data_IF_232189155064
#
_entry.id   IF_232189155064
#
_cell.length_a   1.000
_cell.length_b   1.000
_cell.length_c   1.000
_cell.angle_alpha   90.00
_cell.angle_beta   90.00
_cell.angle_gamma   90.00
#
_symmetry.space_group_name_H-M   'P 1'
#
loop_
_entity.id
_entity.type
_entity.pdbx_description
1 polymer ?
#
# COMPACT_ATOMS: atom_id res chain seq x y z
N UNK A 1 -41.16 -29.53 -81.82
CA UNK A 1 -41.73 -29.55 -80.79
C UNK A 1 -39.99 -30.00 -80.38
N UNK A 2 -39.70 -28.95 -79.36
CA UNK A 2 -38.48 -29.52 -78.56
C UNK A 2 -38.29 -28.35 -77.15
N UNK A 3 -39.08 -28.88 -75.79
CA UNK A 3 -38.88 -28.34 -74.89
C UNK A 3 -37.25 -27.70 -74.43
N UNK A 4 -36.96 -26.19 -74.27
CA UNK A 4 -35.69 -26.59 -73.37
C UNK A 4 -36.09 -25.29 -72.32
N UNK A 5 -35.97 -25.97 -71.35
CA UNK A 5 -36.43 -25.48 -70.13
C UNK A 5 -34.97 -24.89 -69.43
N UNK A 6 -35.08 -23.73 -68.82
CA UNK A 6 -33.85 -23.24 -68.15
C UNK A 6 -33.96 -23.46 -67.12
N UNK A 7 -32.43 -23.80 -66.81
CA UNK A 7 -31.37 -24.46 -65.92
C UNK A 7 -31.92 -23.63 -64.20
N UNK A 8 -31.83 -24.32 -63.28
CA UNK A 8 -32.24 -23.88 -61.86
C UNK A 8 -31.11 -22.59 -61.41
N UNK A 9 -31.39 -21.37 -61.60
CA UNK A 9 -29.97 -20.36 -61.37
C UNK A 9 -29.68 -20.45 -59.32
N UNK A 10 -28.09 -20.64 -59.52
CA UNK A 10 -27.62 -20.74 -58.86
C UNK A 10 -27.80 -20.24 -57.34
N UNK A 11 -28.32 -20.53 -56.15
CA UNK A 11 -28.75 -19.31 -55.38
C UNK A 11 -27.44 -19.05 -54.48
N UNK A 12 -27.04 -18.13 -55.14
CA UNK A 12 -25.86 -17.11 -54.42
C UNK A 12 -26.20 -17.08 -53.17
N UNK A 13 -24.88 -17.98 -52.57
CA UNK A 13 -24.62 -17.56 -50.99
C UNK A 13 -24.58 -16.53 -50.74
N UNK A 14 -25.07 -15.92 -49.08
CA UNK A 14 -25.17 -14.72 -48.65
C UNK A 14 -23.62 -14.41 -48.06
N UNK A 15 -22.77 -13.35 -48.71
CA UNK A 15 -21.60 -13.17 -48.10
C UNK A 15 -21.25 -13.28 -46.40
N UNK A 16 -20.32 -14.16 -46.18
CA UNK A 16 -19.83 -14.64 -44.54
C UNK A 16 -19.95 -12.91 -44.15
N UNK A 17 -20.56 -12.47 -43.13
CA UNK A 17 -19.59 -11.07 -42.56
C UNK A 17 -18.16 -11.36 -42.31
N UNK A 18 -17.81 -10.11 -42.37
CA UNK A 18 -16.42 -10.03 -41.82
C UNK A 18 -16.36 -10.36 -40.44
N UNK A 19 -15.55 -11.70 -39.80
CA UNK A 19 -15.10 -11.56 -38.48
C UNK A 19 -14.60 -10.55 -37.78
N UNK A 20 -15.73 -10.12 -36.58
CA UNK A 20 -15.61 -8.95 -36.00
C UNK A 20 -14.46 -8.72 -34.93
N UNK A 21 -13.32 -8.06 -35.05
CA UNK A 21 -12.42 -7.70 -34.55
C UNK A 21 -12.53 -7.45 -33.20
N UNK A 22 -12.09 -8.70 -32.43
CA UNK A 22 -12.31 -8.67 -30.82
C UNK A 22 -11.22 -7.26 -30.60
N UNK A 23 -11.94 -6.10 -29.48
CA UNK A 23 -10.64 -5.22 -29.09
C UNK A 23 -9.95 -6.06 -27.94
N UNK A 24 -9.06 -5.18 -28.26
CA UNK A 24 -7.54 -5.76 -27.54
C UNK A 24 -7.91 -6.34 -26.14
N UNK A 25 -7.57 -7.47 -25.26
CA UNK A 25 -7.77 -7.62 -23.79
C UNK A 25 -7.47 -6.54 -22.75
N UNK A 26 -8.97 -5.77 -22.52
CA UNK A 26 -8.20 -4.49 -21.59
C UNK A 26 -7.40 -5.11 -20.47
N UNK A 27 -5.95 -4.69 -20.23
CA UNK A 27 -4.91 -4.97 -19.15
C UNK A 27 -5.54 -4.42 -17.96
N UNK A 28 -6.56 -4.97 -17.08
CA UNK A 28 -6.93 -4.59 -15.92
C UNK A 28 -5.85 -3.82 -15.09
N UNK A 29 -5.97 -2.50 -15.17
CA UNK A 29 -4.81 -2.03 -13.95
C UNK A 29 -5.39 -2.26 -12.73
N UNK A 30 -4.10 -2.61 -11.86
CA UNK A 30 -4.59 -3.16 -10.85
C UNK A 30 -5.23 -1.73 -9.56
N UNK A 31 -5.88 -2.15 -8.80
CA UNK A 31 -6.56 -1.43 -7.85
C UNK A 31 -5.11 -1.25 -6.96
N UNK A 32 -4.88 0.44 -7.14
CA UNK A 32 -3.81 1.00 -6.53
C UNK A 32 -3.33 0.78 -5.12
N UNK A 33 -4.36 0.88 -4.45
CA UNK A 33 -4.12 0.47 -2.63
C UNK A 33 -3.57 -0.95 -2.95
N UNK A 34 -3.91 -1.94 -3.52
CA UNK A 34 -3.47 -3.17 -3.41
C UNK A 34 -2.14 -3.58 -3.68
N UNK A 35 -1.86 -2.38 -5.45
CA UNK A 35 -0.55 -2.85 -6.03
C UNK A 35 0.48 -2.24 -4.75
N UNK A 36 -0.21 -1.46 -3.79
CA UNK A 36 0.70 -0.54 -2.72
C UNK A 36 1.20 -1.34 -1.62
N UNK A 37 -0.01 -2.40 -1.80
CA UNK A 37 0.51 -3.23 -0.47
C UNK A 37 1.03 -4.31 -0.20
N UNK A 38 0.93 -5.02 -2.06
CA UNK A 38 1.59 -5.73 -2.59
C UNK A 38 3.58 -5.57 -2.74
N UNK A 39 3.90 -4.42 -3.43
CA UNK A 39 4.94 -3.51 -2.78
C UNK A 39 5.57 -3.62 -1.82
N UNK A 40 5.17 -3.51 -0.68
CA UNK A 40 4.87 -2.90 0.49
C UNK A 40 5.33 -4.43 1.14
N UNK A 41 4.95 -5.13 1.06
CA UNK A 41 5.39 -7.08 1.03
C UNK A 41 6.84 -7.72 0.50
N UNK A 42 7.07 -7.28 -0.58
CA UNK A 42 8.35 -7.20 -0.92
C UNK A 42 9.71 -6.50 -0.59
N UNK A 43 8.98 -5.17 -0.27
CA UNK A 43 9.97 -4.60 0.88
C UNK A 43 10.15 -4.86 1.87
N UNK A 44 9.42 -5.55 2.80
CA UNK A 44 9.86 -5.98 3.90
C UNK A 44 10.80 -6.47 4.20
N UNK A 45 11.64 -7.84 3.31
CA UNK A 45 12.39 -7.70 3.50
C UNK A 45 13.89 -7.23 3.40
N UNK A 46 14.02 -6.31 3.03
CA UNK A 46 15.21 -5.58 2.87
C UNK A 46 15.23 -4.63 4.38
N UNK A 47 14.23 -4.51 4.78
CA UNK A 47 13.68 -3.82 5.95
C UNK A 47 14.64 -4.24 7.25
N UNK A 48 13.90 -5.96 7.08
CA UNK A 48 14.33 -6.99 8.07
C UNK A 48 15.68 -7.19 8.08
N UNK A 49 16.34 -7.42 7.04
CA UNK A 49 18.04 -6.92 7.10
C UNK A 49 18.35 -5.54 6.86
N UNK A 50 17.86 -4.97 7.63
CA UNK A 50 18.42 -3.57 7.67
C UNK A 50 19.27 -2.76 6.56
N UNK A 51 18.45 -3.08 5.16
CA UNK A 51 19.16 -2.47 3.92
C UNK A 51 18.12 -0.83 3.87
N UNK A 52 18.69 0.11 3.41
CA UNK A 52 17.82 0.69 2.97
C UNK A 52 17.13 1.07 1.92
N UNK A 53 15.86 1.30 1.44
CA UNK A 53 14.89 1.53 0.47
C UNK A 53 15.54 2.56 -0.38
N UNK A 54 16.33 1.88 -1.20
CA UNK A 54 16.73 3.08 -1.87
C UNK A 54 16.17 2.63 -3.68
N UNK A 55 16.31 4.22 -4.47
CA UNK A 55 15.61 3.85 -5.54
C UNK A 55 15.52 3.00 -6.36
N UNK A 56 16.22 2.05 -6.19
CA UNK A 56 16.31 0.83 -7.07
C UNK A 56 15.74 -0.07 -6.94
N UNK A 57 15.32 -0.26 -5.10
CA UNK A 57 14.58 -1.53 -4.42
C UNK A 57 12.86 -0.52 -5.04
N UNK A 58 12.94 0.47 -4.81
CA UNK A 58 11.69 0.88 -4.90
C UNK A 58 10.55 0.91 -6.09
N UNK A 59 11.65 1.39 -7.49
CA UNK A 59 11.18 0.91 -8.09
C UNK A 59 10.82 -0.54 -9.27
N UNK A 60 11.90 -1.50 -8.81
CA UNK A 60 12.00 -2.84 -9.17
C UNK A 60 10.25 -3.42 -8.38
N UNK A 61 10.02 -2.74 -7.14
CA UNK A 61 9.16 -3.65 -6.29
C UNK A 61 7.81 -2.81 -6.51
N UNK A 62 7.57 -1.76 -7.10
CA UNK A 62 6.57 -0.90 -7.35
C UNK A 62 6.31 -1.35 -9.22
N UNK A 63 7.46 -1.24 -10.01
CA UNK A 63 7.40 -2.00 -11.49
C UNK A 63 6.60 -3.82 -11.43
N UNK A 64 6.80 -4.50 -10.82
CA UNK A 64 6.45 -6.00 -10.63
C UNK A 64 4.82 -5.47 -9.88
N UNK A 65 5.05 -5.04 -8.80
CA UNK A 65 3.45 -4.67 -8.25
C UNK A 65 2.08 -3.82 -9.53
N UNK A 66 2.85 -3.36 -9.83
CA UNK A 66 1.73 -2.58 -11.17
C UNK A 66 1.90 -3.08 -12.41
N UNK A 67 2.74 -3.75 -12.49
CA UNK A 67 3.05 -4.69 -14.40
C UNK A 67 3.29 -3.63 -14.87
N UNK A 68 4.16 -2.35 -14.70
CA UNK A 68 4.66 -0.97 -15.74
C UNK A 68 5.29 -0.43 -14.76
N UNK A 69 6.22 0.01 -15.32
CA UNK A 69 7.40 1.35 -14.72
C UNK A 69 6.97 2.51 -14.73
N UNK A 70 7.41 3.33 -14.02
CA UNK A 70 6.97 5.22 -13.94
C UNK A 70 7.16 5.33 -15.51
N UNK A 71 8.09 5.24 -15.92
CA UNK A 71 8.44 5.89 -17.28
C UNK A 71 7.24 5.34 -18.35
N UNK A 72 6.65 4.32 -18.32
CA UNK A 72 4.94 4.18 -18.59
C UNK A 72 4.11 4.45 -18.28
N UNK A 73 4.29 5.10 -17.15
CA UNK A 73 3.38 5.86 -16.25
C UNK A 73 2.24 4.71 -15.48
N UNK A 74 2.99 3.85 -14.79
CA UNK A 74 2.17 3.00 -14.52
C UNK A 74 1.65 3.35 -13.00
N UNK A 75 2.88 3.66 -12.20
CA UNK A 75 2.99 4.30 -10.88
C UNK A 75 3.54 6.03 -10.90
N UNK A 76 3.11 6.59 -9.54
CA UNK A 76 4.21 7.92 -9.42
C UNK A 76 4.99 7.63 -7.97
N UNK A 77 5.72 8.55 -8.19
CA UNK A 77 7.09 8.34 -7.03
C UNK A 77 6.39 8.22 -4.91
N UNK A 78 5.08 9.58 -5.33
CA UNK A 78 4.18 9.09 -4.40
C UNK A 78 3.77 7.55 -4.17
N UNK A 79 3.19 6.74 -5.00
CA UNK A 79 3.03 5.23 -4.67
C UNK A 79 4.09 4.55 -3.87
N UNK A 80 5.47 4.52 -4.78
CA UNK A 80 6.44 3.92 -4.10
C UNK A 80 6.94 4.85 -2.79
N UNK A 81 6.35 5.93 -2.14
CA UNK A 81 6.63 6.33 -0.81
C UNK A 81 5.74 5.90 0.13
N UNK A 82 4.33 5.59 -0.15
CA UNK A 82 3.31 4.89 0.53
C UNK A 82 3.45 3.80 0.72
N UNK A 83 4.43 3.02 -0.35
CA UNK A 83 4.89 1.52 -0.37
C UNK A 83 5.86 1.52 1.10
N UNK A 84 6.81 2.49 1.06
CA UNK A 84 8.01 2.25 1.91
C UNK A 84 6.93 2.45 3.68
N UNK A 85 6.61 3.55 3.34
CA UNK A 85 5.41 3.87 4.89
C UNK A 85 4.88 2.82 5.30
N UNK A 86 4.22 1.72 4.44
CA UNK A 86 3.82 0.66 4.00
C UNK A 86 4.20 -0.69 4.97
N UNK A 87 5.65 -0.70 4.52
CA UNK A 87 6.53 -1.62 4.77
C UNK A 87 7.03 -1.22 6.11
N UNK A 88 7.23 -0.23 6.41
CA UNK A 88 7.53 -0.16 8.00
C UNK A 88 6.22 -0.16 8.59
N UNK A 89 5.31 -0.06 8.25
CA UNK A 89 4.17 -0.64 8.87
C UNK A 89 4.16 -2.05 9.40
N UNK A 90 4.12 -2.66 8.11
CA UNK A 90 4.18 -4.42 7.98
C UNK A 90 5.25 -4.80 9.08
N UNK A 91 6.64 -3.96 9.05
CA UNK A 91 7.80 -4.56 9.87
C UNK A 91 7.33 -4.03 11.85
N UNK A 92 6.31 -3.04 12.07
CA UNK A 92 6.16 -3.05 13.27
C UNK A 92 5.17 -3.61 13.56
N UNK A 93 4.16 -4.45 12.63
CA UNK A 93 3.11 -5.24 13.51
C UNK A 93 3.50 -6.78 13.61
N UNK A 94 4.85 -7.03 12.74
CA UNK A 94 5.62 -8.32 13.17
C UNK A 94 6.65 -8.18 14.68
N UNK A 95 7.20 -6.91 14.44
CA UNK A 95 8.57 -6.77 15.01
C UNK A 95 8.42 -5.75 16.55
N UNK A 96 6.99 -4.81 16.22
CA UNK A 96 6.63 -3.75 17.32
C UNK A 96 7.03 -4.00 18.32
N UNK A 97 5.94 -5.47 19.11
CA UNK A 97 5.65 -5.45 20.31
C UNK A 97 7.24 -6.48 20.66
N UNK A 98 8.07 -7.07 20.53
CA UNK A 98 9.16 -7.47 20.32
C UNK A 98 10.24 -6.38 20.78
N UNK A 99 10.40 -5.25 19.79
CA UNK A 99 11.14 -4.01 19.94
C UNK A 99 10.95 -3.47 21.75
N UNK A 100 9.19 -3.46 21.60
CA UNK A 100 9.01 -2.51 22.77
C UNK A 100 9.52 -3.70 23.92
N UNK A 101 9.26 -4.65 24.05
CA UNK A 101 9.85 -5.28 25.17
C UNK A 101 11.52 -5.54 25.28
N UNK A 102 12.11 -5.40 24.09
CA UNK A 102 13.42 -5.20 24.27
C UNK A 102 13.84 -3.82 25.13
N UNK A 103 13.09 -3.14 24.67
CA UNK A 103 13.22 -1.31 25.44
C UNK A 103 13.13 -1.58 26.83
N UNK A 104 12.58 -2.49 27.26
CA UNK A 104 11.85 -2.63 28.67
C UNK A 104 10.79 -1.06 29.04
N UNK A 105 10.39 -1.18 30.51
CA UNK A 105 10.04 -0.51 30.90
C UNK A 105 10.38 0.33 31.97
N UNK A 106 11.53 0.92 31.93
CA UNK A 106 12.26 1.74 33.37
C UNK A 106 12.35 3.05 32.34
N UNK A 107 12.80 3.97 32.81
CA UNK A 107 13.15 5.41 32.93
C UNK A 107 13.75 5.32 31.57
N UNK A 108 14.71 4.54 30.66
CA UNK A 108 15.25 4.21 29.49
C UNK A 108 14.74 3.99 28.64
N UNK A 109 13.64 3.27 29.23
CA UNK A 109 12.92 2.32 27.81
C UNK A 109 12.27 3.24 27.28
N UNK A 110 11.80 4.26 26.54
CA UNK A 110 11.65 5.43 25.77
C UNK A 110 12.24 5.69 24.81
N UNK A 111 13.50 6.09 25.28
CA UNK A 111 14.64 6.32 25.02
C UNK A 111 15.33 5.51 23.75
N UNK A 112 15.41 4.00 24.49
CA UNK A 112 15.90 2.63 23.58
C UNK A 112 14.90 2.48 22.97
N UNK A 113 13.74 2.49 23.27
CA UNK A 113 12.44 2.48 21.49
C UNK A 113 12.58 3.64 20.45
N UNK A 114 12.34 4.70 20.89
CA UNK A 114 12.92 5.72 20.08
C UNK A 114 14.11 5.33 19.07
N UNK A 115 15.62 5.04 19.75
CA UNK A 115 16.94 5.23 19.06
C UNK A 115 16.48 3.82 17.90
N UNK A 116 15.77 2.83 18.45
CA UNK A 116 15.31 1.87 17.32
C UNK A 116 14.62 2.10 16.44
N UNK A 117 13.44 2.76 16.52
CA UNK A 117 12.54 3.67 15.65
C UNK A 117 13.27 4.51 14.50
N UNK A 118 13.97 5.37 15.21
CA UNK A 118 15.27 6.46 14.77
C UNK A 118 15.96 5.13 13.38
N UNK A 119 16.31 4.05 13.69
CA UNK A 119 17.09 3.43 12.96
C UNK A 119 16.33 2.59 11.90
N UNK A 120 15.43 2.01 11.70
CA UNK A 120 14.82 1.98 10.88
C UNK A 120 13.67 2.88 10.05
N UNK A 121 13.38 4.41 10.54
CA UNK A 121 13.02 5.11 9.77
C UNK A 121 14.54 5.82 8.94
N UNK A 122 15.74 5.60 9.12
CA UNK A 122 16.53 5.69 8.27
C UNK A 122 16.89 4.76 7.04
N UNK A 123 16.35 3.85 7.36
CA UNK A 123 16.13 3.21 5.81
C UNK A 123 14.70 3.25 5.03
N UNK A 124 13.94 4.30 5.09
CA UNK A 124 13.45 4.54 4.48
C UNK A 124 13.75 6.04 3.37
N UNK A 125 13.63 6.45 2.20
CA UNK A 125 13.80 7.27 1.20
C UNK A 125 13.70 8.45 1.85
N UNK A 126 14.47 9.66 1.51
CA UNK A 126 14.40 10.67 1.46
C UNK A 126 12.78 11.08 0.75
N UNK A 127 11.53 11.70 1.55
CA UNK A 127 10.63 11.74 0.51
C UNK A 127 10.85 13.42 -0.44
N UNK A 128 11.49 13.82 -1.08
CA UNK A 128 12.02 14.63 -2.24
C UNK A 128 11.19 15.13 -2.78
N UNK A 129 9.96 14.82 -3.36
CA UNK A 129 9.02 14.53 -4.47
C UNK A 129 7.83 14.52 -3.47
N UNK A 130 7.22 16.12 -4.05
CA UNK A 130 5.52 16.41 -3.99
C UNK A 130 4.71 16.30 -4.99
N UNK A 131 3.50 15.53 -4.82
CA UNK A 131 2.78 15.44 -6.20
C UNK A 131 1.36 16.21 -5.84
N UNK A 132 0.61 16.81 -6.71
CA UNK A 132 -0.13 17.55 -6.57
C UNK A 132 -1.35 17.32 -5.70
N UNK A 133 -1.87 15.93 -5.47
CA UNK A 133 -2.61 15.57 -4.42
C UNK A 133 -2.07 15.41 -3.17
N UNK A 134 -0.92 15.16 -3.23
CA UNK A 134 -0.60 15.32 -1.69
C UNK A 134 -0.50 16.84 -1.11
N UNK A 135 -0.29 17.65 -2.04
CA UNK A 135 -0.20 19.43 -1.86
C UNK A 135 -1.61 19.71 -1.84
N UNK A 136 -2.82 19.21 -2.37
CA UNK A 136 -3.97 19.18 -2.21
C UNK A 136 -4.69 18.79 -1.09
N UNK A 137 -4.07 17.66 -1.00
CA UNK A 137 -4.61 16.89 0.78
C UNK A 137 -3.75 16.87 1.79
N UNK A 138 -3.41 18.22 1.43
CA UNK A 138 -2.21 18.23 2.71
C UNK A 138 -1.36 16.47 3.44
N UNK A 139 -1.37 15.60 2.34
CA UNK A 139 -0.88 14.46 2.47
C UNK A 139 0.73 14.43 3.31
N UNK A 140 1.14 14.57 4.46
CA UNK A 140 2.45 14.04 4.68
C UNK A 140 2.48 13.14 5.71
N UNK A 141 3.62 12.34 5.86
CA UNK A 141 4.05 11.48 6.04
C UNK A 141 4.40 12.24 7.73
N UNK A 142 3.96 11.02 8.49
CA UNK A 142 4.12 10.98 10.20
C UNK A 142 5.40 10.03 10.12
N UNK A 143 6.34 10.61 10.66
CA UNK A 143 8.02 9.80 10.43
C UNK A 143 7.69 9.10 11.95
N UNK A 144 8.23 8.04 11.68
CA UNK A 144 8.35 6.95 12.71
C UNK A 144 8.50 7.57 14.34
N UNK A 145 9.35 8.74 14.27
CA UNK A 145 10.23 9.11 15.55
C UNK A 145 8.85 9.93 16.04
N UNK A 146 7.91 10.73 15.19
CA UNK A 146 6.97 11.80 15.62
C UNK A 146 5.88 10.61 15.61
N UNK A 147 5.38 9.30 15.23
CA UNK A 147 4.43 8.68 15.74
C UNK A 147 4.37 7.83 17.31
N UNK A 148 5.56 7.39 17.38
CA UNK A 148 6.01 7.64 18.67
C UNK A 148 5.40 8.50 19.92
N UNK A 149 6.01 9.25 19.33
CA UNK A 149 6.04 10.59 20.60
C UNK A 149 4.80 11.01 20.81
N UNK A 150 3.84 10.93 19.79
CA UNK A 150 2.63 11.26 19.40
C UNK A 150 1.89 9.57 20.44
N UNK A 151 2.05 8.25 20.22
CA UNK A 151 1.84 7.57 20.99
C UNK A 151 1.94 7.55 22.47
N UNK A 152 3.10 8.52 23.23
CA UNK A 152 3.55 8.57 24.66
C UNK A 152 2.81 9.31 24.99
N UNK A 153 2.59 10.39 24.09
CA UNK A 153 1.56 11.68 24.36
C UNK A 153 0.46 10.76 24.87
N UNK A 154 -0.46 10.36 23.68
CA UNK A 154 -1.85 9.60 23.84
C UNK A 154 -2.08 8.70 25.08
N UNK A 155 -0.75 8.15 25.55
CA UNK A 155 -0.64 7.27 27.00
C UNK A 155 -1.61 5.67 26.88
N UNK A 156 -1.97 5.46 25.62
CA UNK A 156 -3.11 4.57 25.07
C UNK A 156 -2.29 3.10 25.93
N UNK A 157 -3.70 2.42 26.64
CA UNK A 157 -3.22 1.78 27.21
C UNK A 157 -4.27 0.39 26.59
N UNK A 158 -3.69 -1.32 26.82
CA UNK A 158 -4.80 -2.18 26.93
C UNK A 158 -6.32 -1.87 27.31
N UNK A 159 -7.12 -2.34 26.31
CA UNK A 159 -8.49 -2.24 26.62
C UNK A 159 -9.12 -0.60 26.37
N UNK A 160 -8.64 0.39 25.21
CA UNK A 160 -8.62 1.34 24.69
C UNK A 160 -9.03 0.94 23.87
N UNK A 161 -10.05 1.90 23.04
CA UNK A 161 -10.55 2.17 21.87
C UNK A 161 -9.95 3.32 21.44
N UNK A 162 -9.79 3.22 19.82
CA UNK A 162 -8.99 4.33 18.95
C UNK A 162 -9.64 4.63 18.04
N UNK A 163 -9.47 6.08 18.06
CA UNK A 163 -10.06 6.40 16.40
C UNK A 163 -8.67 7.09 15.55
N UNK A 164 -8.58 7.22 14.70
CA UNK A 164 -7.87 7.94 13.59
C UNK A 164 -8.38 8.18 12.27
N UNK A 165 -9.27 9.54 12.80
CA UNK A 165 -9.68 10.31 11.58
C UNK A 165 -9.02 10.41 10.39
N UNK A 166 -7.82 10.22 10.39
CA UNK A 166 -7.04 10.79 8.98
C UNK A 166 -5.65 9.77 8.83
N UNK A 167 -6.06 8.25 9.50
CA UNK A 167 -4.87 7.52 9.26
C UNK A 167 -4.00 7.06 8.45
N UNK A 168 -3.70 7.74 7.42
CA UNK A 168 -2.88 7.98 6.23
C UNK A 168 -2.47 6.32 5.73
N UNK A 169 -1.29 6.46 5.64
CA UNK A 169 -0.76 4.82 5.55
C UNK A 169 -0.80 3.87 6.88
N UNK A 170 -0.98 4.81 7.81
CA UNK A 170 -1.20 3.52 9.05
C UNK A 170 -0.32 3.78 10.15
N UNK A 171 0.93 4.68 9.88
CA UNK A 171 1.89 5.08 11.20
C UNK A 171 1.26 5.57 12.49
N UNK A 172 0.33 6.17 13.15
CA UNK A 172 0.03 5.84 14.06
C UNK A 172 -0.69 5.36 14.82
N UNK A 173 -1.77 4.15 13.63
CA UNK A 173 -2.46 2.96 13.73
C UNK A 173 -1.62 1.93 14.50
N UNK A 174 -0.28 1.43 13.78
CA UNK A 174 0.29 0.53 13.96
C UNK A 174 1.20 0.93 15.16
N UNK A 175 1.36 1.87 15.65
CA UNK A 175 1.68 2.53 17.07
C UNK A 175 0.43 2.16 18.18
N UNK A 176 -0.05 2.47 18.18
CA UNK A 176 -1.55 2.27 19.01
C UNK A 176 -1.81 0.41 18.74
N UNK A 177 -1.79 0.23 18.04
CA UNK A 177 -1.90 -1.26 17.70
C UNK A 177 -1.09 -2.59 18.48
N UNK A 178 0.21 -1.56 18.53
CA UNK A 178 1.36 -2.05 19.51
C UNK A 178 1.39 -1.76 21.02
N UNK A 179 0.50 -0.85 21.83
CA UNK A 179 0.39 -0.58 22.61
C UNK A 179 -0.86 -1.54 23.01
N UNK A 180 -1.77 -1.49 22.62
CA UNK A 180 -3.07 -2.55 22.45
C UNK A 180 -2.85 -3.84 22.88
N UNK A 181 -2.08 -4.39 21.89
CA UNK A 181 -1.64 -5.32 22.14
C UNK A 181 -2.43 -6.75 21.55
N UNK A 182 -2.70 -7.62 22.88
CA UNK A 182 -3.78 -8.69 22.16
C UNK A 182 -5.65 -8.12 21.70
N UNK A 183 -5.25 -6.81 22.27
CA UNK A 183 -6.79 -6.05 22.87
C UNK A 183 -6.93 -5.49 21.30
N UNK A 184 -5.69 -5.22 20.84
CA UNK A 184 -6.25 -4.56 19.37
C UNK A 184 -7.89 -4.57 17.94
N UNK A 185 -7.65 -6.00 18.48
CA UNK A 185 -8.75 -6.59 17.69
C UNK A 185 -10.41 -5.99 17.74
N UNK A 186 -10.92 -5.54 16.59
CA UNK A 186 -12.11 -4.56 17.02
C UNK A 186 -12.09 -3.29 17.72
N UNK A 187 -10.70 -2.71 17.56
CA UNK A 187 -10.51 -1.61 19.17
C UNK A 187 -10.29 -0.62 17.98
N UNK A 188 -10.13 -0.36 16.91
CA UNK A 188 -9.01 0.49 16.19
C UNK A 188 -10.10 0.85 15.29
N UNK A 189 -10.66 2.31 15.01
CA UNK A 189 -11.12 3.04 14.06
C UNK A 189 -10.35 3.98 13.19
N UNK A 190 -10.29 3.22 11.56
CA UNK A 190 -9.19 3.84 11.00
C UNK A 190 -10.19 4.58 10.23
N UNK A 191 -9.64 6.18 9.75
CA UNK A 191 -10.69 6.27 8.34
C UNK A 191 -9.66 7.06 7.70
N UNK A 192 -9.76 7.17 6.34
CA UNK A 192 -9.26 8.11 5.53
C UNK A 192 -9.87 8.52 4.06
N UNK A 193 -9.85 9.71 3.90
CA UNK A 193 -10.23 10.14 2.74
C UNK A 193 -9.44 10.10 1.51
N UNK A 194 -8.49 9.45 1.12
CA UNK A 194 -8.13 9.25 -0.04
C UNK A 194 -8.46 7.54 -0.32
N UNK A 195 -9.10 7.13 -1.74
CA UNK A 195 -9.31 6.19 -1.85
C UNK A 195 -8.23 5.61 -1.92
N UNK A 196 -7.38 5.52 -2.74
CA UNK A 196 -5.76 4.68 -2.16
C UNK A 196 -5.60 4.16 -1.03
N UNK A 197 -5.58 4.73 -0.36
CA UNK A 197 -5.08 4.70 1.03
C UNK A 197 -6.11 4.24 2.18
N UNK A 198 -7.40 4.38 1.99
CA UNK A 198 -8.15 3.75 2.43
C UNK A 198 -8.17 2.45 1.61
N UNK A 199 -7.90 2.44 0.70
CA UNK A 199 -7.92 0.34 0.24
C UNK A 199 -6.52 -0.27 0.68
N UNK A 200 -5.67 0.79 1.04
CA UNK A 200 -4.19 0.18 1.60
C UNK A 200 -4.58 -0.03 2.88
N UNK A 201 -5.46 0.73 3.62
CA UNK A 201 -5.34 0.62 5.34
C UNK A 201 -6.29 -0.70 5.46
N UNK A 202 -7.02 -0.92 4.45
CA UNK A 202 -8.12 -2.20 4.86
C UNK A 202 -7.04 -3.33 4.59
N UNK A 203 -6.40 -3.65 3.72
CA UNK A 203 -5.02 -4.63 3.61
C UNK A 203 -4.05 -4.38 4.98
N UNK A 204 -3.74 -3.91 5.48
CA UNK A 204 -3.07 -3.15 6.15
C UNK A 204 -3.42 -3.70 7.63
N UNK A 205 -4.88 -3.05 8.48
CA UNK A 205 -5.30 -3.18 9.44
C UNK A 205 -6.88 -4.22 9.01
N UNK A 206 -7.05 -5.26 8.70
CA UNK A 206 -7.83 -6.06 8.09
C UNK A 206 -9.13 -6.35 9.15
N UNK A 207 -8.44 -6.35 10.82
CA UNK A 207 -9.75 -6.26 12.12
C UNK A 207 -9.61 -4.68 13.05
N UNK A 208 -9.42 -4.07 11.66
CA UNK A 208 -9.74 -2.43 12.50
C UNK A 208 -11.38 -1.94 11.91
#
# INVERSE_FOLDING_TARGET
MLDARPAPDALARPPVPPAAIEPPAATTRPVQGDAIFAAAQSLLPALEAGRPLDAATLREAMTDAFGASDAEGGWLWKDAYEAAEAACVLFLQLYGRGMRRNAGGGPDGPRRMLRMLEAVAALEPSHTRRSEEQVRLQQFSTPLPLAYAALQAAAIRPGDTVLEPSAGTGMLAVMAECALGKDAVDKMHLNEVAQTRARLLTRLFPQA
#
